data_IF_701618192432
#
_entry.id   IF_701618192432
#
_cell.length_a   1.000
_cell.length_b   1.000
_cell.length_c   1.000
_cell.angle_alpha   90.00
_cell.angle_beta   90.00
_cell.angle_gamma   90.00
#
_symmetry.space_group_name_H-M   'P 1'
#
loop_
_entity.id
_entity.type
_entity.pdbx_description
1 polymer ?
#
# COMPACT_ATOMS: atom_id res chain seq x y z
N UNK A 1 8.26 0.46 -12.43
CA UNK A 1 6.93 1.35 -12.39
C UNK A 1 7.26 2.33 -10.90
N UNK A 2 7.65 2.23 -10.25
CA UNK A 2 7.59 3.11 -8.91
C UNK A 2 9.16 3.75 -8.98
N UNK A 3 9.63 4.80 -9.18
CA UNK A 3 10.90 5.67 -9.10
C UNK A 3 11.28 6.50 -8.05
N UNK A 4 11.82 6.67 -7.15
CA UNK A 4 12.56 8.20 -6.50
C UNK A 4 13.87 8.27 -7.15
N UNK A 5 14.40 9.70 -7.28
CA UNK A 5 15.32 10.30 -7.71
C UNK A 5 15.73 11.24 -6.23
N UNK A 6 16.57 10.85 -5.77
CA UNK A 6 17.26 11.85 -4.67
C UNK A 6 16.11 12.69 -3.82
N UNK A 7 15.44 12.05 -3.19
CA UNK A 7 14.46 12.32 -2.72
C UNK A 7 14.53 12.81 -1.15
N UNK A 8 14.22 13.92 -0.68
CA UNK A 8 13.71 14.25 0.81
C UNK A 8 12.82 14.80 0.50
N UNK A 9 12.40 14.26 2.17
CA UNK A 9 11.34 14.51 3.14
C UNK A 9 11.88 14.87 4.35
N UNK A 10 11.19 16.42 5.02
CA UNK A 10 11.36 16.95 5.97
C UNK A 10 10.31 17.12 6.27
N UNK A 11 9.38 16.87 7.50
CA UNK A 11 8.51 17.38 7.92
C UNK A 11 8.63 18.75 9.21
N UNK A 12 7.38 19.36 9.37
CA UNK A 12 7.46 21.02 9.97
C UNK A 12 8.44 20.41 11.61
N UNK A 13 9.81 21.47 11.74
CA UNK A 13 10.27 20.98 13.03
C UNK A 13 11.18 19.77 13.07
N UNK A 14 10.72 18.92 12.38
CA UNK A 14 11.64 17.57 12.59
C UNK A 14 12.92 17.34 11.81
N UNK A 15 13.36 16.46 12.12
CA UNK A 15 14.79 15.86 11.57
C UNK A 15 14.28 15.09 9.80
N UNK A 16 14.99 15.23 9.05
CA UNK A 16 14.49 15.07 7.53
C UNK A 16 14.27 13.22 8.26
N UNK A 17 12.65 12.71 7.71
CA UNK A 17 12.63 11.57 7.74
C UNK A 17 13.16 10.40 6.21
N UNK A 18 13.81 11.64 5.01
CA UNK A 18 13.98 10.56 3.98
C UNK A 18 14.94 11.72 3.74
N UNK A 19 16.41 11.11 3.28
CA UNK A 19 17.66 12.01 3.33
C UNK A 19 18.31 11.74 1.96
N UNK A 20 17.79 12.28 0.61
CA UNK A 20 18.01 12.29 -0.96
C UNK A 20 18.48 10.80 -1.63
N UNK A 21 16.81 9.85 -1.42
CA UNK A 21 16.69 8.20 -1.30
C UNK A 21 16.71 8.36 -2.56
N UNK A 22 17.07 6.95 -3.44
CA UNK A 22 17.21 6.76 -4.82
C UNK A 22 16.68 5.07 -4.70
N UNK A 23 15.47 4.87 -5.08
CA UNK A 23 15.09 3.57 -5.37
C UNK A 23 14.45 3.50 -6.74
N UNK A 24 13.98 2.47 -6.38
CA UNK A 24 13.07 1.73 -7.93
C UNK A 24 12.54 0.47 -7.68
N UNK A 25 10.93 0.26 -8.14
CA UNK A 25 10.34 -0.91 -8.36
C UNK A 25 10.31 -1.36 -9.20
N UNK A 26 10.15 -2.24 -10.35
CA UNK A 26 9.74 -2.36 -11.74
C UNK A 26 8.31 -2.81 -11.60
N UNK A 27 8.05 -2.61 -13.20
CA UNK A 27 6.63 -3.19 -13.45
C UNK A 27 6.60 -4.74 -13.03
N UNK A 28 5.52 -5.04 -12.42
CA UNK A 28 4.88 -6.36 -12.32
C UNK A 28 5.50 -6.60 -10.81
N UNK A 29 7.18 -6.27 -10.39
CA UNK A 29 7.47 -6.33 -9.13
C UNK A 29 7.27 -6.29 -7.45
N UNK A 30 7.19 -7.27 -7.04
CA UNK A 30 6.74 -7.20 -5.79
C UNK A 30 8.35 -7.12 -4.61
N UNK A 31 8.06 -6.14 -4.09
CA UNK A 31 9.49 -5.86 -3.03
C UNK A 31 8.82 -5.19 -1.89
N UNK A 32 9.41 -5.62 -0.74
CA UNK A 32 9.18 -5.28 0.74
C UNK A 32 10.27 -3.86 1.23
N UNK A 33 9.61 -3.12 1.66
CA UNK A 33 10.45 -1.82 2.24
C UNK A 33 10.91 -2.48 3.25
N UNK A 34 11.47 -2.79 4.36
CA UNK A 34 12.40 -2.98 5.67
C UNK A 34 13.18 -2.04 6.56
N UNK A 35 12.86 -2.03 7.54
CA UNK A 35 13.66 -1.36 8.40
C UNK A 35 12.75 -0.98 9.58
N UNK A 36 13.60 -0.11 10.54
CA UNK A 36 13.24 0.02 12.15
C UNK A 36 11.85 0.81 12.08
N UNK A 37 11.32 0.81 13.25
CA UNK A 37 10.16 2.21 13.30
C UNK A 37 10.44 3.65 13.50
N UNK A 38 10.02 4.31 12.39
CA UNK A 38 10.80 5.49 12.09
C UNK A 38 11.98 5.73 11.41
N UNK A 39 12.39 4.85 10.70
CA UNK A 39 13.61 4.80 9.39
C UNK A 39 12.38 5.64 7.99
N UNK A 40 11.51 6.12 7.98
CA UNK A 40 11.08 6.42 7.10
C UNK A 40 10.23 5.66 5.96
N UNK A 41 10.01 4.18 6.54
CA UNK A 41 9.12 3.26 5.58
C UNK A 41 7.35 4.27 4.98
N UNK A 42 7.02 4.51 6.15
CA UNK A 42 5.37 5.16 6.16
C UNK A 42 5.91 6.43 5.47
N UNK A 43 6.70 7.22 5.32
CA UNK A 43 6.81 8.49 4.33
C UNK A 43 6.82 8.21 2.94
N UNK A 44 7.87 7.18 2.64
CA UNK A 44 7.82 6.78 1.16
C UNK A 44 6.61 6.36 0.63
N UNK A 45 5.37 5.54 1.24
CA UNK A 45 4.05 5.04 0.96
C UNK A 45 3.39 5.97 0.54
N UNK A 46 3.59 7.28 1.76
CA UNK A 46 2.76 8.49 1.65
C UNK A 46 2.87 9.31 0.39
N UNK A 47 4.66 9.09 0.24
CA UNK A 47 4.92 10.11 -1.18
C UNK A 47 4.17 9.39 -2.47
N UNK A 48 4.00 8.30 -2.31
CA UNK A 48 3.80 7.13 -3.34
C UNK A 48 1.91 7.11 -3.21
N UNK A 49 1.39 7.62 -2.51
CA UNK A 49 -0.01 7.64 -2.49
C UNK A 49 -0.46 9.54 -2.81
N UNK A 50 0.71 10.50 -2.65
CA UNK A 50 0.21 11.24 -2.90
C UNK A 50 -0.20 12.25 -1.68
N UNK A 51 -0.55 11.67 -0.49
CA UNK A 51 -0.45 11.84 0.37
C UNK A 51 0.42 13.13 1.09
N UNK A 52 1.53 12.88 0.85
CA UNK A 52 2.94 13.61 1.49
C UNK A 52 3.16 14.57 -0.08
N UNK A 53 4.22 15.79 -0.01
CA UNK A 53 4.58 16.01 -1.43
C UNK A 53 6.49 15.75 -0.82
N UNK A 54 7.19 15.41 -1.74
CA UNK A 54 8.88 15.55 -1.26
C UNK A 54 9.47 16.85 -1.43
N UNK A 55 10.48 17.15 -0.33
CA UNK A 55 10.81 18.54 -0.04
C UNK A 55 11.96 18.80 -1.18
N UNK A 56 12.70 17.62 -1.73
CA UNK A 56 13.01 17.91 -2.89
C UNK A 56 13.36 16.51 -3.56
N UNK A 57 13.86 16.49 -4.91
CA UNK A 57 14.18 15.43 -5.20
C UNK A 57 12.47 14.74 -6.54
N UNK A 58 12.54 13.70 -6.68
CA UNK A 58 11.51 14.10 -7.67
C UNK A 58 10.80 12.43 -7.52
N UNK A 59 9.45 11.77 -7.58
CA UNK A 59 9.06 10.83 -7.35
C UNK A 59 8.09 10.27 -8.53
N UNK A 60 8.42 9.52 -9.32
CA UNK A 60 7.76 8.65 -10.44
C UNK A 60 7.08 7.49 -10.22
N UNK A 61 5.89 7.16 -10.61
CA UNK A 61 5.13 6.43 -10.54
C UNK A 61 3.93 6.38 -11.61
N UNK A 62 4.58 4.96 -12.61
CA UNK A 62 3.64 4.84 -13.82
C UNK A 62 3.77 5.74 -14.92
N UNK A 63 5.17 6.00 -14.94
CA UNK A 63 5.90 7.00 -15.88
C UNK A 63 5.40 8.95 -15.51
N UNK A 64 4.65 8.69 -14.84
CA UNK A 64 3.86 10.14 -14.35
C UNK A 64 5.01 10.58 -13.30
N UNK A 65 5.51 12.05 -13.20
CA UNK A 65 6.41 12.41 -12.54
C UNK A 65 4.81 13.44 -11.00
N UNK A 66 5.12 12.85 -10.18
CA UNK A 66 4.26 13.44 -9.17
C UNK A 66 4.02 14.28 -8.62
N UNK A 67 5.34 15.18 -8.33
CA UNK A 67 5.80 16.56 -8.28
C UNK A 67 4.86 17.70 -10.12
N UNK A 68 4.40 17.29 -10.58
CA UNK A 68 3.88 17.82 -12.04
C UNK A 68 2.63 18.03 -12.24
N UNK A 69 1.59 16.96 -11.40
CA UNK A 69 0.51 16.51 -11.13
C UNK A 69 -0.32 18.11 -10.88
N UNK A 70 -1.35 18.54 -11.47
CA UNK A 70 -2.19 19.00 -10.60
C UNK A 70 -3.13 18.26 -10.04
N UNK A 71 -3.75 19.50 -8.82
CA UNK A 71 -4.53 18.89 -8.34
C UNK A 71 -5.85 18.15 -8.72
N UNK A 72 -6.16 18.75 -9.92
CA UNK A 72 -7.32 18.21 -10.59
C UNK A 72 -7.31 16.51 -11.12
N UNK A 73 -5.63 16.23 -10.71
CA UNK A 73 -5.12 15.39 -11.74
C UNK A 73 -5.11 13.96 -10.41
N UNK A 74 -4.80 14.48 -9.25
CA UNK A 74 -4.62 14.02 -8.30
C UNK A 74 -5.76 12.88 -7.81
N UNK A 75 -6.80 13.20 -7.97
CA UNK A 75 -8.22 11.89 -7.70
C UNK A 75 -7.64 10.82 -8.85
N UNK A 76 -7.66 11.15 -10.27
CA UNK A 76 -7.09 9.78 -11.30
C UNK A 76 -6.35 9.09 -10.91
N UNK A 77 -4.92 9.72 -10.53
CA UNK A 77 -4.28 8.90 -10.23
C UNK A 77 -4.35 8.19 -8.96
N UNK A 78 -4.93 8.69 -7.61
CA UNK A 78 -5.01 7.93 -6.55
C UNK A 78 -5.97 6.94 -6.85
N UNK A 79 -7.29 6.54 -7.67
CA UNK A 79 -7.82 5.42 -8.34
C UNK A 79 -6.83 4.68 -8.89
N UNK A 80 -5.87 4.58 -9.46
CA UNK A 80 -4.91 3.74 -9.94
C UNK A 80 -3.92 3.11 -8.69
N UNK A 81 -4.30 3.65 -7.57
CA UNK A 81 -3.13 2.66 -6.55
C UNK A 81 -3.87 2.16 -5.65
N UNK A 82 -3.41 1.35 -5.17
CA UNK A 82 -4.70 0.63 -3.89
C UNK A 82 -3.42 0.92 -2.62
N UNK A 83 -4.06 1.40 -1.86
CA UNK A 83 -3.74 1.57 -0.62
C UNK A 83 -4.00 0.99 0.59
N UNK A 84 -2.96 -0.15 1.88
CA UNK A 84 -3.21 -0.72 2.51
C UNK A 84 -2.63 0.40 3.82
N UNK A 85 -3.69 0.75 4.90
CA UNK A 85 -2.94 1.82 5.83
C UNK A 85 -2.85 1.01 7.17
N UNK A 86 -1.69 1.17 7.85
CA UNK A 86 -2.10 0.21 9.06
C UNK A 86 -2.66 0.62 10.18
N UNK A 87 -3.36 1.22 10.61
CA UNK A 87 -4.50 1.81 11.18
C UNK A 87 -6.08 1.79 10.12
N UNK A 88 -6.06 0.87 8.97
CA UNK A 88 -7.25 0.25 8.00
C UNK A 88 -7.62 1.37 7.78
N UNK A 89 -8.10 2.61 7.92
CA UNK A 89 -9.12 3.99 8.06
C UNK A 89 -10.28 3.83 7.71
N UNK A 90 -10.94 2.57 8.38
CA UNK A 90 -12.44 2.30 7.98
C UNK A 90 -13.11 3.19 8.48
N UNK A 91 -14.76 3.37 7.43
CA UNK A 91 -15.92 4.14 7.57
C UNK A 91 -16.35 3.70 8.96
N UNK A 92 -16.51 3.79 10.08
CA UNK A 92 -16.93 2.74 11.25
C UNK A 92 -19.06 2.98 11.24
N UNK A 93 -19.45 3.96 10.37
CA UNK A 93 -20.59 4.35 10.05
C UNK A 93 -21.09 3.71 8.95
N UNK A 94 -20.29 3.12 8.04
CA UNK A 94 -20.97 2.05 6.93
C UNK A 94 -20.44 0.45 7.07
N UNK A 95 -21.19 -0.24 6.37
CA UNK A 95 -20.91 -1.39 6.79
C UNK A 95 -19.09 -2.09 5.91
N UNK A 96 -18.94 -3.36 6.19
CA UNK A 96 -18.48 -3.94 4.84
C UNK A 96 -18.35 -3.80 3.77
N UNK A 97 -19.73 -3.86 3.12
CA UNK A 97 -19.82 -3.93 1.57
C UNK A 97 -19.53 -1.96 1.82
N UNK A 98 -19.93 -1.16 2.19
CA UNK A 98 -19.87 0.06 1.87
C UNK A 98 -18.18 0.58 1.71
N UNK A 99 -17.88 -0.04 2.69
CA UNK A 99 -16.52 0.27 2.67
C UNK A 99 -15.50 0.36 1.87
N UNK A 100 -15.64 -1.31 0.72
CA UNK A 100 -15.30 -1.92 0.03
C UNK A 100 -15.86 -1.54 -1.73
N UNK A 101 -17.07 -0.59 -1.55
CA UNK A 101 -17.69 -0.09 -2.69
C UNK A 101 -17.24 1.10 -2.75
N UNK A 102 -16.55 2.23 -2.01
CA UNK A 102 -16.53 3.36 -1.96
C UNK A 102 -15.63 3.83 -2.97
N UNK A 103 -14.12 3.01 -3.42
CA UNK A 103 -13.36 3.23 -4.62
C UNK A 103 -14.07 3.09 -5.76
N UNK A 104 -14.49 2.44 -6.02
CA UNK A 104 -15.89 1.94 -7.19
C UNK A 104 -16.67 3.08 -7.35
N UNK A 105 -17.64 3.47 -6.32
CA UNK A 105 -18.14 4.57 -6.40
C UNK A 105 -17.93 6.01 -6.55
N UNK A 106 -16.50 6.46 -6.35
CA UNK A 106 -15.60 6.97 -6.64
C UNK A 106 -15.26 7.69 -8.24
N UNK A 107 -14.95 6.18 -8.42
CA UNK A 107 -14.59 5.81 -10.01
C UNK A 107 -15.78 5.93 -11.15
N UNK A 108 -17.04 6.05 -10.64
CA UNK A 108 -18.52 6.14 -11.22
C UNK A 108 -18.53 4.97 -11.83
N UNK A 109 -18.38 3.67 -11.29
CA UNK A 109 -18.61 2.26 -11.99
C UNK A 109 -20.27 1.91 -11.07
N UNK A 110 -21.00 1.24 -12.66
CA UNK A 110 -22.06 1.17 -12.15
C UNK A 110 -22.26 -0.16 -11.25
N UNK A 111 -23.91 0.24 -10.68
CA UNK A 111 -24.03 -0.31 -9.17
C UNK A 111 -24.21 -1.98 -9.49
N UNK A 112 -24.53 -2.72 -10.84
CA UNK A 112 -24.37 -4.09 -10.95
C UNK A 112 -22.63 -4.64 -11.16
N UNK A 113 -21.87 -3.72 -11.42
CA UNK A 113 -20.69 -4.07 -11.39
C UNK A 113 -20.15 -3.64 -9.99
N UNK A 114 -20.35 -2.73 -9.32
CA UNK A 114 -19.73 -2.70 -7.78
C UNK A 114 -20.14 -3.69 -7.41
N UNK A 115 -21.85 -4.13 -6.85
CA UNK A 115 -22.08 -5.17 -6.36
C UNK A 115 -21.54 -6.45 -6.45
N UNK A 116 -20.60 -6.88 -7.80
CA UNK A 116 -20.05 -8.40 -8.56
C UNK A 116 -18.68 -7.99 -7.88
N UNK A 117 -18.09 -6.84 -8.08
CA UNK A 117 -16.36 -6.57 -7.46
C UNK A 117 -16.29 -6.61 -6.28
N UNK A 118 -17.37 -6.20 -5.61
CA UNK A 118 -17.46 -5.68 -4.10
C UNK A 118 -17.27 -7.40 -2.94
N UNK A 119 -18.09 -8.20 -3.49
CA UNK A 119 -18.36 -9.61 -3.14
C UNK A 119 -16.75 -10.58 -3.64
N UNK A 120 -16.90 -9.99 -4.91
CA UNK A 120 -15.39 -10.61 -5.05
C UNK A 120 -14.49 -10.37 -4.21
N UNK A 121 -14.18 -9.41 -4.25
CA UNK A 121 -13.13 -8.42 -2.94
C UNK A 121 -13.47 -9.20 -1.72
N UNK A 122 -14.33 -9.42 -0.98
CA UNK A 122 -14.76 -9.63 0.39
C UNK A 122 -14.68 -11.06 0.12
N UNK A 123 -14.75 -11.82 -0.57
CA UNK A 123 -14.58 -13.44 -0.58
C UNK A 123 -13.06 -13.99 -0.68
N UNK A 124 -12.62 -13.17 -1.46
CA UNK A 124 -11.01 -12.91 -1.35
C UNK A 124 -10.17 -12.90 -0.16
N UNK A 125 -10.77 -12.60 0.50
CA UNK A 125 -10.22 -11.87 2.11
C UNK A 125 -11.22 -12.72 3.26
N UNK A 126 -11.92 -13.74 2.87
CA UNK A 126 -12.94 -14.28 3.45
C UNK A 126 -14.16 -13.60 4.80
N UNK A 127 -13.68 -12.62 3.62
CA UNK A 127 -15.43 -11.56 4.57
C UNK A 127 -17.36 -11.72 3.87
N UNK A 128 -17.48 -12.57 3.09
CA UNK A 128 -18.67 -12.52 2.36
C UNK A 128 -19.85 -12.45 2.95
N UNK A 129 -19.65 -13.46 3.88
CA UNK A 129 -20.61 -13.14 5.17
C UNK A 129 -20.75 -12.42 5.99
N UNK A 130 -19.30 -11.41 6.17
CA UNK A 130 -19.77 -10.08 6.77
C UNK A 130 -20.06 -8.84 6.12
N UNK A 131 -20.70 -9.16 4.97
CA UNK A 131 -20.76 -7.62 3.92
C UNK A 131 -21.77 -6.79 4.68
N UNK A 132 -22.79 -7.00 5.48
CA UNK A 132 -23.50 -5.78 6.16
C UNK A 132 -22.87 -5.81 7.82
N UNK A 133 -22.21 -6.23 7.79
CA UNK A 133 -21.42 -5.90 9.79
C UNK A 133 -20.60 -4.25 9.32
N UNK A 134 -21.06 -3.43 10.58
CA UNK A 134 -19.92 -2.14 10.52
C UNK A 134 -18.37 -2.60 10.61
N UNK A 135 -17.72 -2.11 10.94
CA UNK A 135 -16.03 -2.42 10.63
C UNK A 135 -16.26 -2.60 12.72
N UNK A 136 -16.74 -1.85 13.12
CA UNK A 136 -16.87 -1.97 14.77
C UNK A 136 -17.54 -3.17 15.19
N UNK A 137 -17.90 -4.07 14.77
CA UNK A 137 -17.99 -5.11 15.24
C UNK A 137 -17.34 -6.57 14.77
N UNK A 138 -16.55 -6.06 13.69
CA UNK A 138 -15.23 -7.24 13.42
C UNK A 138 -13.98 -7.14 14.43
N UNK A 139 -13.29 -8.12 14.49
CA UNK A 139 -12.13 -8.50 14.93
C UNK A 139 -10.76 -7.90 14.57
N UNK A 140 -9.94 -7.20 15.04
CA UNK A 140 -8.52 -6.51 14.61
C UNK A 140 -8.20 -7.02 13.30
N UNK A 141 -8.04 -8.08 12.99
CA UNK A 141 -7.99 -8.84 12.02
C UNK A 141 -8.79 -8.73 10.26
N UNK A 142 -9.89 -9.03 11.16
CA UNK A 142 -11.37 -9.03 10.01
C UNK A 142 -11.51 -7.48 9.60
N UNK A 143 -11.19 -6.18 10.11
CA UNK A 143 -10.70 -5.08 9.73
C UNK A 143 -9.93 -5.10 9.02
N UNK A 144 -8.04 -5.56 9.44
CA UNK A 144 -7.25 -5.32 8.50
C UNK A 144 -7.70 -6.17 7.01
N UNK A 145 -8.38 -7.02 7.15
CA UNK A 145 -8.62 -7.98 6.02
C UNK A 145 -9.62 -7.28 4.70
N UNK A 146 -10.52 -6.57 5.77
CA UNK A 146 -11.49 -5.64 5.06
C UNK A 146 -10.77 -4.23 4.02
N UNK A 147 -9.80 -3.63 5.29
CA UNK A 147 -9.00 -3.09 4.40
C UNK A 147 -8.22 -3.11 3.18
N UNK A 148 -7.76 -4.44 3.43
CA UNK A 148 -7.18 -5.19 2.20
C UNK A 148 -8.22 -4.97 0.99
N UNK A 149 -9.15 -5.65 1.20
CA UNK A 149 -10.56 -5.63 0.43
C UNK A 149 -10.45 -4.65 -0.35
N UNK A 150 -10.62 -3.32 0.56
CA UNK A 150 -10.89 -2.31 -0.28
C UNK A 150 -10.12 -1.79 -1.15
N UNK A 151 -8.39 -1.74 -1.18
CA UNK A 151 -7.51 -1.46 -1.83
C UNK A 151 -7.67 -2.10 -2.80
N UNK A 152 -7.92 -3.46 -2.90
CA UNK A 152 -7.88 -4.47 -4.03
C UNK A 152 -8.80 -3.98 -5.25
N UNK A 153 -10.38 -4.04 -4.78
CA UNK A 153 -11.36 -4.25 -5.06
C UNK A 153 -11.59 -3.08 -7.04
N UNK A 154 -10.49 -2.47 -7.02
CA UNK A 154 -10.01 -0.94 -7.88
C UNK A 154 -9.43 -2.19 -9.21
N UNK A 155 -8.68 -3.25 -8.58
CA UNK A 155 -7.69 -3.76 -9.37
C UNK A 155 -6.80 -2.99 -9.70
N UNK A 156 -6.05 -2.24 -8.63
CA UNK A 156 -4.86 -1.19 -8.81
C UNK A 156 -3.60 -1.76 -9.66
N UNK A 157 -2.94 -0.83 -10.31
CA UNK A 157 -1.45 -1.19 -10.79
C UNK A 157 -0.65 -1.59 -10.27
N UNK A 158 -0.75 -0.48 -8.61
CA UNK A 158 0.46 -0.44 -8.27
C UNK A 158 -0.78 -0.35 -6.72
N UNK A 159 -0.22 -1.57 -6.01
CA UNK A 159 -0.13 -1.57 -4.32
C UNK A 159 0.86 -1.47 -3.45
N UNK A 160 0.40 -0.54 -2.43
CA UNK A 160 1.33 -0.28 -1.46
C UNK A 160 0.53 -0.81 0.05
N UNK A 161 1.40 -1.67 0.57
CA UNK A 161 1.13 -1.17 2.27
C UNK A 161 1.79 -1.29 3.12
N UNK A 162 1.14 -0.65 4.42
CA UNK A 162 2.06 -0.45 5.37
C UNK A 162 1.56 -1.00 6.92
N UNK A 163 2.73 -2.28 6.67
CA UNK A 163 2.21 -3.21 7.98
C UNK A 163 1.14 -4.53 7.76
N UNK A 164 0.82 -4.77 6.24
CA UNK A 164 -0.50 -5.14 6.14
C UNK A 164 -0.73 -6.17 7.19
N UNK A 165 0.02 -7.12 7.54
CA UNK A 165 0.07 -8.62 8.46
C UNK A 165 0.42 -7.86 10.11
N UNK A 166 0.65 -6.97 10.54
CA UNK A 166 1.18 -6.36 11.65
C UNK A 166 -0.13 -7.08 12.81
N UNK A 167 -0.97 -7.21 12.85
CA UNK A 167 -2.41 -7.33 13.62
C UNK A 167 -2.86 -8.68 13.42
N UNK A 168 -2.38 -9.67 12.75
CA UNK A 168 -2.73 -10.88 11.74
C UNK A 168 -1.79 -11.93 12.94
N UNK A 169 -2.47 -12.79 13.15
CA UNK A 169 -2.18 -13.90 13.63
C UNK A 169 -0.83 -15.06 12.41
N UNK A 170 -0.29 -15.90 12.96
CA UNK A 170 0.88 -15.68 11.74
C UNK A 170 0.26 -16.59 10.40
N UNK A 171 -0.83 -17.31 10.88
CA UNK A 171 -1.67 -18.42 9.85
C UNK A 171 -2.10 -17.75 8.64
N UNK A 172 -3.12 -16.19 9.33
CA UNK A 172 -3.59 -15.20 8.50
C UNK A 172 -2.74 -14.08 7.44
N UNK A 173 -1.12 -14.19 8.25
CA UNK A 173 -0.19 -13.29 7.77
C UNK A 173 0.44 -13.96 6.52
N UNK A 174 0.15 -15.45 6.36
CA UNK A 174 0.50 -16.15 5.49
C UNK A 174 -0.33 -16.06 4.28
N UNK A 175 -1.61 -16.11 4.31
CA UNK A 175 -2.83 -15.87 3.59
C UNK A 175 -2.66 -15.11 2.98
N UNK A 176 -2.71 -13.59 3.72
CA UNK A 176 -3.06 -12.47 3.20
C UNK A 176 -1.62 -12.03 2.11
N UNK A 177 -0.77 -12.89 2.46
CA UNK A 177 0.83 -12.55 1.81
C UNK A 177 0.47 -13.63 0.63
N UNK A 178 -0.24 -14.64 0.92
CA UNK A 178 -0.46 -15.40 -0.34
C UNK A 178 -1.35 -15.04 -1.55
N UNK A 179 -2.61 -14.16 -1.22
CA UNK A 179 -3.19 -13.17 -1.37
C UNK A 179 -2.43 -12.23 -2.24
N UNK A 180 -1.53 -11.22 -1.99
CA UNK A 180 -0.90 -10.42 -2.17
C UNK A 180 0.17 -11.32 -3.89
N UNK A 181 0.99 -12.67 -3.22
CA UNK A 181 1.58 -12.93 -4.33
C UNK A 181 0.59 -13.47 -5.40
N UNK A 182 -0.82 -14.04 -5.19
CA UNK A 182 -1.53 -14.07 -6.28
C UNK A 182 -1.31 -12.63 -7.75
N UNK A 183 -1.91 -11.61 -7.04
CA UNK A 183 -2.22 -10.03 -7.18
C UNK A 183 -0.86 -9.88 -7.86
N UNK A 184 0.25 -10.08 -7.57
CA UNK A 184 1.41 -9.90 -8.17
C UNK A 184 1.73 -11.09 -9.22
N UNK A 185 1.35 -12.14 -9.58
CA UNK A 185 1.24 -12.69 -10.42
C UNK A 185 0.53 -12.76 -11.56
N UNK A 186 -0.79 -11.39 -11.64
CA UNK A 186 -1.29 -11.07 -13.04
C UNK A 186 -1.02 -9.71 -13.22
N UNK A 187 0.32 -9.32 -12.65
CA UNK A 187 1.29 -8.24 -12.92
C UNK A 187 0.42 -6.66 -12.03
N UNK A 188 0.02 -7.01 -10.87
CA UNK A 188 -0.17 -5.93 -10.14
C UNK A 188 1.25 -5.42 -9.41
N UNK A 189 1.89 -4.29 -9.63
CA UNK A 189 3.27 -3.90 -9.01
C UNK A 189 2.71 -3.60 -7.47
N UNK A 190 4.22 -4.03 -6.44
CA UNK A 190 3.90 -4.09 -5.01
C UNK A 190 4.50 -3.73 -4.40
N UNK A 191 4.70 -2.44 -3.34
CA UNK A 191 5.49 -2.44 -2.49
C UNK A 191 4.97 -2.09 -0.57
N UNK A 192 5.48 -3.30 0.29
CA UNK A 192 5.27 -3.56 0.82
C UNK A 192 5.95 -3.26 2.30
N UNK A 193 5.51 -2.22 3.50
CA UNK A 193 6.27 -2.14 4.33
C UNK A 193 6.36 -3.04 5.35
N UNK A 194 7.28 -3.33 5.74
CA UNK A 194 6.95 -4.87 6.75
C UNK A 194 8.18 -4.82 8.03
N UNK A 195 8.07 -5.08 8.96
CA UNK A 195 9.36 -5.19 10.31
C UNK A 195 9.22 -6.69 10.88
N UNK A 196 8.34 -7.38 9.57
CA UNK A 196 8.60 -9.10 9.82
C UNK A 196 9.67 -9.40 8.91
N UNK A 197 11.02 -9.80 9.38
CA UNK A 197 11.96 -10.05 8.21
C UNK A 197 11.72 -11.58 8.31
N UNK A 198 11.11 -12.34 8.89
CA UNK A 198 10.62 -13.76 8.95
C UNK A 198 9.65 -13.83 7.46
N UNK A 199 8.59 -13.12 7.60
CA UNK A 199 7.84 -13.43 6.56
C UNK A 199 8.17 -12.94 4.76
N UNK A 200 9.19 -11.80 4.93
CA UNK A 200 10.02 -11.25 4.48
C UNK A 200 10.99 -12.54 3.40
N UNK A 201 11.58 -12.99 4.22
CA UNK A 201 12.31 -14.19 3.69
C UNK A 201 11.65 -15.17 3.41
N UNK A 202 10.49 -15.49 3.76
CA UNK A 202 9.42 -16.62 3.55
C UNK A 202 8.69 -16.62 2.21
N UNK A 203 9.06 -15.34 1.65
CA UNK A 203 8.29 -15.16 0.49
C UNK A 203 9.57 -14.82 -0.84
N UNK A 204 10.61 -14.60 -0.47
CA UNK A 204 11.73 -14.66 -1.26
C UNK A 204 11.67 -13.33 -2.39
N UNK A 205 11.26 -12.50 -1.81
CA UNK A 205 10.52 -11.10 -2.91
C UNK A 205 11.77 -9.99 -2.46
N UNK A 206 12.04 -9.19 -2.91
CA UNK A 206 13.30 -8.35 -3.17
C UNK A 206 13.08 -7.24 -1.97
N UNK A 207 14.30 -7.12 -1.36
CA UNK A 207 13.96 -6.18 0.11
C UNK A 207 14.96 -5.06 -0.24
N UNK A 208 14.28 -3.99 0.34
CA UNK A 208 15.04 -2.46 0.53
C UNK A 208 14.73 -2.08 1.50
N UNK A 209 15.93 -1.79 2.05
CA UNK A 209 15.84 -1.60 3.47
C UNK A 209 16.30 0.03 4.06
N UNK A 210 15.18 0.65 4.87
CA UNK A 210 16.00 1.77 5.06
C UNK A 210 16.25 1.93 6.51
N UNK A 211 17.16 2.76 6.69
CA UNK A 211 18.22 2.93 7.84
C UNK A 211 18.24 4.23 8.06
N UNK A 212 17.54 5.21 9.45
CA UNK A 212 17.56 6.89 9.66
C UNK A 212 17.69 7.77 8.18
N UNK A 213 16.62 7.16 7.55
CA UNK A 213 15.77 8.20 6.89
C UNK A 213 16.48 7.86 4.86
N UNK A 214 17.69 7.13 5.08
CA UNK A 214 18.41 6.46 3.45
C UNK A 214 18.23 4.91 3.53
N UNK A 215 18.36 4.65 2.12
CA UNK A 215 18.23 3.74 1.66
C UNK A 215 19.58 2.41 1.62
N UNK A 216 19.41 1.53 2.08
CA UNK A 216 20.64 0.81 1.79
C UNK A 216 20.08 -0.99 1.32
N UNK A 217 20.90 -1.41 0.14
CA UNK A 217 20.59 -2.04 -0.85
C UNK A 217 20.99 -3.26 0.00
N UNK A 218 20.50 -4.75 -0.37
CA UNK A 218 20.28 -6.05 0.23
C UNK A 218 21.47 -6.49 0.98
N UNK A 219 22.62 -6.05 0.20
CA UNK A 219 24.09 -6.13 0.67
C UNK A 219 24.91 -5.08 1.92
N UNK A 220 23.99 -4.37 2.27
CA UNK A 220 24.29 -3.26 3.32
C UNK A 220 25.02 -2.11 2.71
N UNK A 221 24.71 -1.88 1.50
CA UNK A 221 25.63 -0.47 0.74
C UNK A 221 24.77 0.79 0.54
N UNK A 222 25.19 1.61 0.49
CA UNK A 222 24.40 3.32 0.60
C UNK A 222 24.33 2.66 -1.31
N UNK A 223 22.51 2.91 -1.48
CA UNK A 223 22.48 3.18 -3.16
C UNK A 223 22.90 4.86 -3.24
N UNK A 224 23.68 4.91 -4.00
CA UNK A 224 24.08 6.36 -4.39
C UNK A 224 23.11 6.77 -5.71
#
# INVERSE_FOLDING_TARGET
MIRFDNVTKRYDGARDALKGISLHVEAGELAFLTGRSGAGKSTVLKLIALIEHPTRGTVTVDGRNLGKLRDREIPGYRQQIGMVFQDNKLLDDRSAYENVALPLIINGTGEREIGRRVRAALDQVGLLDRERYPPRTLSAGEQQRLGIARAIVSRPKVLIADEPTGNLDPDLALEVMALFKRLNEVGTTMLIASHDLHLVEHFGARRITLSGGEVRDGAGELVK
#
